data_IF_597739519137
#
_entry.id   IF_597739519137
#
_cell.length_a   1.000
_cell.length_b   1.000
_cell.length_c   1.000
_cell.angle_alpha   90.00
_cell.angle_beta   90.00
_cell.angle_gamma   90.00
#
_symmetry.space_group_name_H-M   'P 1'
#
loop_
_entity.id
_entity.type
_entity.pdbx_description
1 polymer ?
#
# COMPACT_ATOMS: atom_id res chain seq x y z
N UNK A 1 -7.24 -30.23 -36.77
CA UNK A 1 -6.31 -29.44 -37.01
C UNK A 1 -6.62 -28.46 -36.62
N UNK A 2 -7.45 -27.17 -36.92
CA UNK A 2 -7.68 -25.89 -36.68
C UNK A 2 -7.69 -25.75 -34.71
N UNK A 3 -8.18 -26.75 -34.04
CA UNK A 3 -8.50 -27.18 -32.75
C UNK A 3 -7.35 -26.65 -32.04
N UNK A 4 -6.08 -27.33 -32.49
CA UNK A 4 -4.63 -27.56 -31.72
C UNK A 4 -3.98 -26.24 -32.20
N UNK A 5 -4.37 -25.53 -32.64
CA UNK A 5 -3.89 -23.96 -32.85
C UNK A 5 -4.54 -22.97 -32.29
N UNK A 6 -6.14 -23.46 -31.54
CA UNK A 6 -6.63 -22.62 -31.01
C UNK A 6 -5.99 -22.84 -29.45
N UNK A 7 -5.88 -24.04 -29.20
CA UNK A 7 -4.83 -24.39 -27.98
C UNK A 7 -3.91 -23.36 -27.73
N UNK A 8 -2.85 -23.64 -28.46
CA UNK A 8 -1.32 -23.23 -28.75
C UNK A 8 -1.47 -21.13 -28.55
N UNK A 9 -2.53 -20.85 -29.45
CA UNK A 9 -2.88 -19.58 -28.75
C UNK A 9 -3.25 -18.88 -27.42
N UNK A 10 -4.00 -20.19 -26.71
CA UNK A 10 -4.26 -19.74 -25.46
C UNK A 10 -3.22 -20.18 -24.47
N UNK A 11 -2.34 -21.51 -24.81
CA UNK A 11 -1.25 -21.45 -24.37
C UNK A 11 0.01 -20.51 -24.15
N UNK A 12 0.25 -19.38 -25.54
CA UNK A 12 0.77 -18.69 -25.09
C UNK A 12 0.42 -17.27 -24.25
N UNK A 13 -1.20 -16.95 -24.76
CA UNK A 13 -1.56 -15.88 -23.64
C UNK A 13 -1.21 -15.83 -22.32
N UNK A 14 -1.36 -17.17 -21.98
CA UNK A 14 -0.94 -17.27 -20.35
C UNK A 14 -0.29 -17.51 -19.71
N UNK A 15 1.02 -18.18 -21.04
CA UNK A 15 2.78 -17.27 -20.44
C UNK A 15 3.00 -16.01 -20.41
N UNK A 16 2.49 -15.71 -21.60
CA UNK A 16 2.54 -13.60 -21.33
C UNK A 16 2.00 -13.12 -20.04
N UNK A 17 0.71 -13.70 -19.40
CA UNK A 17 0.48 -13.16 -18.13
C UNK A 17 1.19 -13.40 -16.88
N UNK A 18 2.01 -14.65 -17.01
CA UNK A 18 3.13 -14.91 -15.90
C UNK A 18 4.19 -13.82 -15.56
N UNK A 19 4.73 -13.22 -16.27
CA UNK A 19 5.56 -12.47 -16.92
C UNK A 19 5.73 -11.17 -15.97
N UNK A 20 4.83 -10.83 -15.32
CA UNK A 20 4.69 -9.51 -14.67
C UNK A 20 5.54 -9.85 -13.56
N UNK A 21 6.38 -8.41 -13.70
CA UNK A 21 7.75 -8.58 -12.19
C UNK A 21 6.66 -8.37 -10.81
N UNK A 22 7.26 -8.68 -9.75
CA UNK A 22 6.29 -8.27 -8.40
C UNK A 22 6.38 -6.93 -8.35
N UNK A 23 7.39 -5.94 -8.62
CA UNK A 23 7.49 -4.36 -8.72
C UNK A 23 6.05 -3.92 -9.63
N UNK A 24 5.89 -4.46 -11.24
CA UNK A 24 5.16 -3.82 -11.82
C UNK A 24 3.40 -4.25 -11.10
N UNK A 25 3.86 -5.63 -10.35
CA UNK A 25 2.41 -6.36 -9.79
C UNK A 25 2.25 -4.92 -8.90
N UNK A 26 2.70 -4.75 -7.66
CA UNK A 26 2.73 -3.79 -6.70
C UNK A 26 2.42 -2.31 -7.16
N UNK A 27 2.93 -1.80 -8.24
CA UNK A 27 2.67 -0.70 -9.09
C UNK A 27 1.53 0.10 -9.32
N UNK A 28 0.81 -1.63 -10.26
CA UNK A 28 -0.33 -1.75 -10.13
C UNK A 28 -1.14 -1.90 -9.47
N UNK A 29 -1.22 -2.58 -8.76
CA UNK A 29 -2.21 -3.19 -7.57
C UNK A 29 -2.22 -1.83 -6.30
N UNK A 30 -0.93 -0.76 -6.20
CA UNK A 30 -1.50 0.71 -5.93
C UNK A 30 -2.21 1.59 -6.53
N UNK A 31 -2.16 1.60 -7.80
CA UNK A 31 -2.69 2.52 -8.94
C UNK A 31 -3.90 2.03 -8.47
N UNK A 32 -4.98 0.81 -8.93
CA UNK A 32 -5.49 0.00 -9.01
C UNK A 32 -6.61 0.67 -7.39
N UNK A 33 -5.84 0.03 -6.27
CA UNK A 33 -6.99 0.56 -5.20
C UNK A 33 -7.00 1.92 -5.25
N UNK A 34 -6.19 2.97 -5.56
CA UNK A 34 -6.21 4.51 -5.25
C UNK A 34 -7.02 4.83 -5.82
N UNK A 35 -7.40 4.09 -7.78
CA UNK A 35 -8.57 4.40 -8.33
C UNK A 35 -9.97 4.36 -7.68
N UNK A 36 -9.85 2.84 -7.47
CA UNK A 36 -11.24 2.42 -7.04
C UNK A 36 -11.72 2.41 -5.97
N UNK A 37 -10.78 2.59 -4.68
CA UNK A 37 -10.98 2.51 -3.18
C UNK A 37 -10.84 4.40 -3.07
N UNK A 38 -10.20 4.71 -3.21
CA UNK A 38 -9.56 6.31 -2.88
C UNK A 38 -10.25 7.45 -2.80
N UNK A 39 -10.49 8.25 -2.23
CA UNK A 39 -10.18 8.34 -0.35
C UNK A 39 -11.22 7.30 0.32
N UNK A 40 -10.84 6.31 0.65
CA UNK A 40 -11.57 5.82 1.52
C UNK A 40 -12.52 6.44 2.93
N UNK A 41 -13.57 6.09 3.36
CA UNK A 41 -14.42 6.64 4.31
C UNK A 41 -13.63 6.48 5.65
N UNK A 42 -14.14 7.42 6.11
CA UNK A 42 -13.13 7.72 7.94
C UNK A 42 -13.68 6.35 8.61
N UNK A 43 -12.87 5.99 8.85
CA UNK A 43 -12.86 4.85 10.00
C UNK A 43 -12.24 5.46 11.74
N UNK A 44 -12.69 5.98 12.32
CA UNK A 44 -11.82 5.85 13.93
C UNK A 44 -11.16 7.56 13.52
N UNK A 45 -11.45 8.17 12.60
CA UNK A 45 -10.86 9.28 12.02
C UNK A 45 -10.00 9.48 11.26
N UNK A 46 -9.73 8.21 10.53
CA UNK A 46 -8.26 8.21 9.98
C UNK A 46 -9.00 7.59 8.37
N UNK A 47 -8.68 7.46 7.04
CA UNK A 47 -8.84 7.52 6.16
C UNK A 47 -7.43 7.34 5.09
N UNK A 48 -7.75 6.23 4.31
CA UNK A 48 -6.05 6.09 3.28
C UNK A 48 -6.76 7.08 1.66
N UNK A 49 -5.76 7.77 1.55
CA UNK A 49 -6.15 9.14 0.38
C UNK A 49 -5.83 8.30 -0.99
N UNK A 50 -4.58 7.88 -0.97
CA UNK A 50 -3.89 7.07 -2.21
C UNK A 50 -2.95 5.95 -1.32
N UNK A 51 -3.09 4.95 -2.54
CA UNK A 51 -1.37 4.66 -2.09
C UNK A 51 -0.46 4.41 -3.36
N UNK A 52 1.09 4.24 -3.33
CA UNK A 52 2.07 4.29 -4.52
C UNK A 52 2.98 3.56 -4.73
N UNK A 53 3.53 3.02 -4.94
CA UNK A 53 4.60 2.11 -5.04
C UNK A 53 5.75 2.60 -6.13
N UNK A 54 7.37 3.15 -5.45
CA UNK A 54 8.18 3.27 -5.77
C UNK A 54 9.03 1.98 -6.81
N UNK A 55 8.75 1.37 -8.25
CA UNK A 55 9.89 0.63 -8.37
C UNK A 55 11.19 0.64 -7.69
N UNK A 56 11.50 1.79 -8.01
CA UNK A 56 13.16 1.88 -7.80
C UNK A 56 13.86 1.92 -6.52
N UNK A 57 13.09 1.77 -5.37
CA UNK A 57 13.43 2.30 -4.08
C UNK A 57 12.63 1.03 -2.91
N UNK A 58 11.72 -0.13 -4.20
CA UNK A 58 10.91 -0.52 -3.71
C UNK A 58 10.10 0.14 -2.44
N UNK A 59 9.78 0.92 -2.58
CA UNK A 59 8.49 1.93 -1.70
C UNK A 59 7.70 1.68 -1.76
N UNK A 60 6.57 0.76 -1.10
CA UNK A 60 4.98 1.23 -1.15
C UNK A 60 4.19 2.13 0.04
N UNK A 61 4.12 2.94 -0.01
CA UNK A 61 3.66 4.05 0.43
C UNK A 61 1.73 4.02 0.38
N UNK A 62 1.54 4.37 1.89
CA UNK A 62 0.08 4.89 1.88
C UNK A 62 -0.11 6.01 2.41
N UNK A 63 -0.99 6.90 2.09
CA UNK A 63 -1.35 8.59 2.46
C UNK A 63 -2.28 8.64 3.08
N UNK A 64 -2.46 8.81 4.47
CA UNK A 64 -3.62 8.49 5.48
C UNK A 64 -3.82 10.41 5.77
N UNK A 65 -4.93 10.48 5.88
CA UNK A 65 -5.20 11.51 6.68
C UNK A 65 -6.31 11.60 7.83
N UNK A 66 -5.59 12.29 8.96
CA UNK A 66 -6.38 12.46 9.59
C UNK A 66 -7.18 13.52 10.43
N UNK A 67 -8.56 13.06 10.92
CA UNK A 67 -9.46 14.07 11.51
C UNK A 67 -9.78 14.37 12.84
N UNK A 68 -10.41 15.70 13.48
CA UNK A 68 -11.04 15.85 14.63
C UNK A 68 -9.82 15.47 15.63
N UNK A 69 -9.86 14.46 16.27
CA UNK A 69 -9.44 14.27 17.76
C UNK A 69 -7.86 13.71 17.09
N UNK A 70 -8.05 13.22 16.57
CA UNK A 70 -6.75 12.18 15.43
C UNK A 70 -5.61 13.20 14.98
N UNK A 71 -6.11 14.37 14.49
CA UNK A 71 -5.74 15.68 13.87
C UNK A 71 -4.82 16.44 15.22
N UNK A 72 -3.85 15.79 15.91
CA UNK A 72 -3.04 16.33 16.24
C UNK A 72 -1.59 15.56 16.98
N UNK A 73 -0.86 16.89 16.82
CA UNK A 73 0.62 16.21 16.34
C UNK A 73 1.00 15.94 18.01
N UNK A 74 0.91 16.87 19.04
CA UNK A 74 0.76 15.98 20.04
C UNK A 74 0.62 15.35 20.05
N UNK A 75 -0.62 14.24 20.52
CA UNK A 75 -1.34 13.06 20.61
C UNK A 75 -0.20 12.10 19.71
N UNK A 76 -0.41 12.38 18.29
CA UNK A 76 0.34 11.42 17.84
C UNK A 76 1.82 11.22 18.09
N UNK A 77 2.63 12.27 18.54
CA UNK A 77 3.79 11.92 19.29
C UNK A 77 3.92 11.43 20.80
N UNK A 78 2.95 11.49 21.11
CA UNK A 78 2.96 11.04 22.23
C UNK A 78 2.28 9.45 22.37
N UNK A 79 1.82 8.93 21.38
CA UNK A 79 1.38 7.39 20.95
C UNK A 79 2.38 7.13 19.14
N UNK A 80 3.26 7.58 18.82
CA UNK A 80 3.63 7.14 17.86
C UNK A 80 4.47 5.48 17.58
N UNK A 81 4.93 5.20 18.98
CA UNK A 81 5.30 3.62 19.10
C UNK A 81 4.36 2.69 19.47
N UNK A 82 3.18 3.06 20.05
CA UNK A 82 1.99 2.25 19.40
C UNK A 82 1.51 2.53 18.64
N UNK A 83 1.11 3.66 18.21
CA UNK A 83 0.85 3.16 16.41
C UNK A 83 1.95 2.54 15.61
N UNK A 84 2.85 2.66 15.60
CA UNK A 84 4.01 1.96 15.05
C UNK A 84 3.83 0.41 15.14
N UNK A 85 3.90 -0.07 16.55
CA UNK A 85 3.46 -1.65 16.94
C UNK A 85 2.40 -1.95 15.99
N UNK A 86 1.07 -1.31 16.68
CA UNK A 86 -0.28 -1.80 16.08
C UNK A 86 0.06 -1.99 14.33
N UNK A 87 0.57 -0.88 13.71
CA UNK A 87 0.98 -1.05 11.90
C UNK A 87 2.14 -2.19 11.79
N UNK A 88 3.16 -1.97 12.55
CA UNK A 88 4.00 -3.45 12.41
C UNK A 88 3.12 -4.81 12.62
N UNK A 89 2.35 -5.24 13.54
CA UNK A 89 1.12 -6.45 13.67
C UNK A 89 0.48 -6.34 12.17
N UNK A 90 -0.44 -5.39 11.82
CA UNK A 90 -0.86 -5.83 10.68
C UNK A 90 -0.14 -5.75 9.44
N UNK A 91 0.97 -5.11 9.18
CA UNK A 91 1.56 -5.84 8.15
C UNK A 91 2.43 -7.18 8.37
N UNK A 92 2.65 -7.65 9.75
CA UNK A 92 3.11 -9.04 9.94
C UNK A 92 2.18 -9.80 9.73
N UNK A 93 0.68 -10.01 10.13
CA UNK A 93 -0.16 -10.85 9.96
C UNK A 93 -0.74 -10.51 8.48
N UNK A 94 -0.74 -9.84 7.74
CA UNK A 94 -1.26 -9.81 6.34
C UNK A 94 -0.57 -10.67 4.82
N UNK A 95 -1.42 -11.97 5.03
CA UNK A 95 -0.47 -12.59 4.00
C UNK A 95 -0.67 -12.31 2.72
N UNK A 96 -1.69 -11.35 2.41
CA UNK A 96 -1.07 -10.55 0.88
C UNK A 96 0.08 -9.81 0.50
N UNK A 97 0.84 -9.46 1.21
CA UNK A 97 1.85 -8.61 1.47
C UNK A 97 3.15 -9.66 1.57
N UNK A 98 2.81 -11.27 1.89
CA UNK A 98 3.98 -12.13 2.26
C UNK A 98 5.49 -12.18 1.14
N UNK A 99 5.19 -12.14 -0.03
CA UNK A 99 5.91 -12.01 -1.23
C UNK A 99 6.69 -10.85 -1.22
N UNK A 100 5.99 -9.80 -0.86
CA UNK A 100 6.20 -8.09 -0.68
C UNK A 100 7.35 -8.33 0.43
N UNK A 101 7.19 -8.47 1.81
CA UNK A 101 8.17 -8.57 2.56
C UNK A 101 9.28 -9.76 2.26
N UNK A 102 8.91 -11.01 1.60
CA UNK A 102 10.24 -11.62 1.44
C UNK A 102 11.32 -11.31 0.51
N UNK A 103 10.75 -10.50 -0.45
CA UNK A 103 11.46 -9.64 -1.28
C UNK A 103 11.76 -8.04 -0.93
N UNK A 104 11.67 -8.11 0.26
CA UNK A 104 12.66 -6.81 0.99
C UNK A 104 11.89 -5.51 0.78
N UNK A 105 10.47 -5.73 0.41
CA UNK A 105 10.19 -4.17 0.27
C UNK A 105 9.84 -3.45 1.59
N UNK A 106 10.08 -1.89 1.23
CA UNK A 106 10.10 -1.30 2.30
C UNK A 106 8.49 -0.52 2.30
N UNK A 107 7.76 -0.87 3.64
CA UNK A 107 6.29 0.19 3.39
C UNK A 107 6.46 1.27 4.89
N UNK A 108 5.45 2.20 4.01
CA UNK A 108 5.80 3.38 4.32
C UNK A 108 3.77 4.45 4.53
N UNK A 109 3.90 4.28 5.94
CA UNK A 109 2.56 5.67 6.35
C UNK A 109 3.02 6.76 6.17
N UNK A 110 2.12 7.30 6.01
CA UNK A 110 2.58 9.45 5.97
C UNK A 110 0.79 9.65 6.27
N UNK A 111 1.40 9.78 7.53
CA UNK A 111 -0.40 10.39 8.16
C UNK A 111 0.01 12.25 8.33
N UNK A 112 -1.25 12.82 7.88
CA UNK A 112 -1.05 14.13 7.48
C UNK A 112 -2.69 14.82 7.87
N UNK A 113 -2.23 15.89 8.40
CA UNK A 113 -3.80 16.57 9.02
C UNK A 113 -4.63 16.82 7.52
N UNK A 114 -5.87 16.58 7.83
CA UNK A 114 -6.95 16.85 6.98
C UNK A 114 -7.02 18.12 7.05
N UNK A 115 -7.20 18.64 8.12
CA UNK A 115 -7.87 20.29 8.15
C UNK A 115 -6.50 20.87 7.63
N UNK A 116 -5.19 20.48 7.61
CA UNK A 116 -3.67 20.96 6.61
C UNK A 116 -3.04 20.00 6.02
N UNK A 117 -3.38 19.46 4.96
CA UNK A 117 -2.96 18.29 4.39
C UNK A 117 -1.29 18.69 3.93
N UNK A 118 -0.92 20.12 4.55
CA UNK A 118 0.82 19.93 3.81
C UNK A 118 1.64 19.48 4.93
N UNK A 119 0.68 19.38 6.26
CA UNK A 119 1.34 19.03 7.46
C UNK A 119 1.41 17.71 7.66
N UNK A 120 2.85 17.08 7.80
CA UNK A 120 2.75 15.63 8.13
C UNK A 120 3.25 15.54 9.85
N UNK A 121 1.80 14.64 10.00
CA UNK A 121 1.61 14.10 11.30
C UNK A 121 3.13 12.79 12.08
N UNK A 122 2.94 12.44 10.88
CA UNK A 122 3.78 10.96 10.98
C UNK A 122 4.39 10.75 9.95
N UNK A 123 5.55 10.45 9.93
CA UNK A 123 5.79 9.38 8.59
C UNK A 123 6.85 8.44 9.17
N UNK A 124 5.84 6.95 9.10
CA UNK A 124 6.21 6.08 9.53
C UNK A 124 7.34 4.65 8.94
N UNK A 125 8.17 4.42 8.83
CA UNK A 125 8.68 3.28 7.69
C UNK A 125 9.05 1.86 8.65
N UNK A 126 8.77 0.73 7.48
CA UNK A 126 8.56 -0.88 7.92
C UNK A 126 9.82 -1.02 7.00
N UNK A 127 10.70 -1.34 7.41
CA UNK A 127 11.54 -2.44 6.62
C UNK A 127 11.97 -3.72 6.53
N UNK A 128 11.96 -4.87 5.95
CA UNK A 128 11.61 -5.98 5.53
C UNK A 128 12.95 -6.66 5.15
#
# INVERSE_FOLDING_TARGET
MKKKLIYIGIFASLLISCTESLEDKAAREAKEYTEKYCPTPYVNDARTDSAAFDKTKKIYTYYISLRNKADNKKAIDANKDKLHKIQKEALDNNPGLKKYKEEHFTFRFVYHSAKNPKEVLLDDIFKY
#
